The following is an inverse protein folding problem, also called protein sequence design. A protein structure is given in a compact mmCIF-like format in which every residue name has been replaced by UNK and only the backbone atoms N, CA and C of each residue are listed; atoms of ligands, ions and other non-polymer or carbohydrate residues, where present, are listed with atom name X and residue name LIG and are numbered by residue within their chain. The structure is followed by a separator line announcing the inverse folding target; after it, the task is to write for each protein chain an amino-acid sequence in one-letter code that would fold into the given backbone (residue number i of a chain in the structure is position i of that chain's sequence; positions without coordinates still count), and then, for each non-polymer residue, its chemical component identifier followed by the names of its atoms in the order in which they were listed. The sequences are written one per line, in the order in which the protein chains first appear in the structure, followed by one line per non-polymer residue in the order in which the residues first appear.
data_IF_099058273874
#
_entry.id   IF_099058273874
#
_cell.length_a   1.000
_cell.length_b   1.000
_cell.length_c   1.000
_cell.angle_alpha   90.00
_cell.angle_beta   90.00
_cell.angle_gamma   90.00
#
_symmetry.space_group_name_H-M   'P 1'
#
loop_
_entity.id
_entity.type
_entity.pdbx_description
1 polymer ?
#
# COMPACT_ATOMS: atom_id res chain seq x y z
N UNK A 1 -57.62 16.49 -30.78
CA UNK A 1 -56.59 17.04 -30.08
C UNK A 1 -56.24 16.73 -28.39
N UNK A 2 -55.28 15.77 -28.47
CA UNK A 2 -54.68 15.64 -26.99
C UNK A 2 -53.63 16.08 -26.73
N UNK A 3 -53.43 17.03 -26.01
CA UNK A 3 -52.29 17.36 -25.48
C UNK A 3 -51.35 17.05 -24.29
N UNK A 4 -50.54 16.18 -24.94
CA UNK A 4 -49.26 15.46 -23.95
C UNK A 4 -48.53 16.62 -23.36
N UNK A 5 -48.59 16.62 -21.53
CA UNK A 5 -48.15 17.56 -21.19
C UNK A 5 -46.42 16.29 -20.87
N UNK A 6 -45.39 16.57 -21.35
CA UNK A 6 -44.47 16.35 -21.03
C UNK A 6 -43.74 17.09 -19.51
N UNK A 7 -43.87 16.60 -18.10
CA UNK A 7 -43.56 16.57 -16.69
C UNK A 7 -41.72 16.73 -16.95
N UNK A 8 -40.94 17.07 -17.13
CA UNK A 8 -39.61 17.42 -16.92
C UNK A 8 -39.42 17.72 -15.61
N UNK A 9 -39.38 16.53 -15.03
CA UNK A 9 -38.43 16.03 -14.19
C UNK A 9 -36.88 16.20 -13.77
N UNK A 10 -36.65 17.15 -13.39
CA UNK A 10 -35.60 17.89 -12.96
C UNK A 10 -35.10 17.45 -11.64
N UNK A 11 -34.20 16.23 -11.71
CA UNK A 11 -33.44 15.40 -10.96
C UNK A 11 -32.74 16.58 -10.08
N UNK A 12 -32.84 17.51 -9.31
CA UNK A 12 -31.79 18.12 -8.25
C UNK A 12 -30.72 17.17 -7.70
N UNK A 13 -29.95 16.51 -8.45
CA UNK A 13 -28.84 15.96 -7.31
C UNK A 13 -28.07 17.19 -6.46
N UNK A 14 -28.54 17.06 -5.24
CA UNK A 14 -28.15 17.92 -4.39
C UNK A 14 -26.61 17.07 -3.97
N UNK A 15 -25.81 18.02 -4.66
CA UNK A 15 -24.64 17.52 -3.87
C UNK A 15 -24.31 17.94 -2.12
N UNK A 16 -24.54 16.80 -1.70
CA UNK A 16 -24.31 16.83 -0.21
C UNK A 16 -22.76 16.58 -0.27
N UNK A 17 -22.14 17.30 -0.55
CA UNK A 17 -20.54 17.76 -0.24
C UNK A 17 -20.81 17.58 1.78
N UNK A 18 -21.49 16.81 1.73
CA UNK A 18 -21.15 16.24 3.54
C UNK A 18 -19.25 16.47 3.87
N UNK A 19 -19.15 17.78 4.45
CA UNK A 19 -17.72 17.73 5.06
C UNK A 19 -17.59 17.11 6.98
N UNK A 20 -17.70 15.58 5.88
CA UNK A 20 -17.11 14.72 7.41
C UNK A 20 -15.78 14.91 7.55
N UNK A 21 -15.55 16.17 8.75
CA UNK A 21 -14.61 16.80 9.66
C UNK A 21 -14.07 15.74 10.48
N UNK A 22 -13.29 14.86 11.02
CA UNK A 22 -13.06 14.05 11.81
C UNK A 22 -13.62 12.91 12.49
N UNK A 23 -13.53 11.83 11.50
CA UNK A 23 -13.35 10.41 11.90
C UNK A 23 -12.07 10.30 11.62
N UNK A 24 -11.48 9.16 12.32
CA UNK A 24 -10.46 8.57 11.74
C UNK A 24 -10.93 7.18 11.61
N UNK A 25 -11.18 7.50 10.23
CA UNK A 25 -11.73 6.25 9.21
C UNK A 25 -11.01 6.27 8.29
N UNK A 26 -9.95 4.86 8.62
CA UNK A 26 -9.53 4.37 7.75
C UNK A 26 -10.09 4.31 6.15
N UNK A 27 -9.81 5.17 5.70
CA UNK A 27 -9.96 5.41 4.16
C UNK A 27 -9.26 4.13 3.69
N UNK A 28 -10.02 3.64 3.51
CA UNK A 28 -9.98 2.20 2.14
C UNK A 28 -10.27 2.75 0.96
N UNK A 29 -9.31 3.65 0.19
CA UNK A 29 -9.39 3.29 -0.82
C UNK A 29 -9.16 2.23 -1.66
N UNK A 30 -10.23 1.47 -2.43
CA UNK A 30 -9.59 1.04 -3.20
C UNK A 30 -8.83 1.32 -4.66
N UNK A 31 -7.68 0.80 -4.61
CA UNK A 31 -6.71 1.42 -5.79
C UNK A 31 -7.23 0.78 -6.92
N UNK A 32 -7.20 1.17 -8.09
CA UNK A 32 -7.86 0.69 -9.42
C UNK A 32 -7.09 -0.74 -9.84
N UNK A 33 -5.86 -1.12 -8.83
CA UNK A 33 -5.92 -2.50 -9.06
C UNK A 33 -6.87 -3.36 -7.82
N UNK A 34 -7.64 -4.28 -8.25
CA UNK A 34 -8.47 -5.15 -7.18
C UNK A 34 -7.85 -5.89 -6.04
N UNK A 35 -6.21 -5.37 -6.16
CA UNK A 35 -5.43 -6.40 -5.19
C UNK A 35 -4.83 -5.33 -4.34
N UNK A 36 -4.96 -3.99 -4.19
CA UNK A 36 -3.92 -3.26 -3.25
C UNK A 36 -5.04 -1.73 -2.81
N UNK A 37 -4.75 -2.79 -1.33
CA UNK A 37 -5.70 -2.20 -0.25
C UNK A 37 -3.98 -0.99 0.69
N UNK A 38 -4.77 0.02 1.09
CA UNK A 38 -4.03 0.93 1.81
C UNK A 38 -5.02 1.66 2.54
N UNK A 39 -4.48 2.23 4.25
CA UNK A 39 -4.62 2.87 5.08
C UNK A 39 -3.92 3.81 5.65
N UNK A 40 -4.38 5.19 5.71
CA UNK A 40 -3.54 6.30 5.96
C UNK A 40 -3.49 6.61 8.51
N UNK A 41 -2.72 6.37 8.53
CA UNK A 41 -2.40 6.89 10.14
C UNK A 41 -1.87 8.27 10.51
N UNK A 42 -2.79 9.19 10.72
CA UNK A 42 -2.22 10.57 11.61
C UNK A 42 -1.62 10.22 12.85
N UNK A 43 -0.50 10.86 12.51
CA UNK A 43 0.38 11.14 14.16
C UNK A 43 -0.44 11.85 15.31
N UNK A 44 -0.53 10.59 16.35
CA UNK A 44 -1.57 11.35 17.30
C UNK A 44 -0.19 12.30 18.40
N UNK A 45 -1.09 12.75 18.99
CA UNK A 45 -0.37 13.57 19.86
C UNK A 45 0.29 12.92 20.94
N UNK A 46 1.25 12.87 21.68
CA UNK A 46 1.80 12.12 23.01
C UNK A 46 1.37 12.48 23.90
N UNK A 47 0.57 13.66 24.46
CA UNK A 47 0.26 13.98 25.30
C UNK A 47 -1.47 13.10 25.23
N UNK A 48 -1.75 13.23 24.45
CA UNK A 48 -3.28 12.98 24.42
C UNK A 48 -3.29 11.15 24.61
N UNK A 49 -2.38 10.81 23.79
CA UNK A 49 -2.01 9.28 23.78
C UNK A 49 -1.89 8.75 25.09
N UNK A 50 -1.65 9.39 25.93
CA UNK A 50 -1.51 8.92 27.59
C UNK A 50 -2.57 8.26 28.12
N UNK A 51 -3.77 8.95 27.58
CA UNK A 51 -4.74 8.77 28.05
C UNK A 51 -6.42 7.77 27.14
N UNK A 52 -5.28 7.31 26.00
CA UNK A 52 -6.15 6.29 25.52
C UNK A 52 -6.63 5.02 25.84
N UNK A 53 -7.64 4.68 25.81
CA UNK A 53 -8.31 3.83 26.34
C UNK A 53 -7.30 2.51 25.18
N UNK A 54 -7.40 1.36 25.62
CA UNK A 54 -7.03 0.11 25.01
C UNK A 54 -7.37 -0.23 23.67
N UNK A 55 -8.79 -0.23 23.25
CA UNK A 55 -9.38 0.20 22.06
C UNK A 55 -8.59 0.72 20.98
N UNK A 56 -8.29 2.23 21.54
CA UNK A 56 -8.18 3.56 20.64
C UNK A 56 -6.70 2.75 20.51
N UNK A 57 -5.62 2.67 21.68
CA UNK A 57 -4.42 2.41 21.32
C UNK A 57 -4.43 1.20 20.14
N UNK A 58 -4.96 0.39 20.18
CA UNK A 58 -5.01 -1.05 19.14
C UNK A 58 -5.22 -0.15 17.96
N UNK A 59 -6.16 0.67 17.88
CA UNK A 59 -6.95 1.47 16.40
C UNK A 59 -5.97 2.08 16.23
N UNK A 60 -5.30 2.87 16.71
CA UNK A 60 -4.24 3.66 16.13
C UNK A 60 -2.87 3.74 15.68
N UNK A 61 -2.00 3.00 17.15
CA UNK A 61 -1.12 1.93 16.88
C UNK A 61 -1.03 0.55 16.38
N UNK A 62 -1.69 -0.31 15.98
CA UNK A 62 -1.73 -1.91 15.88
C UNK A 62 -2.39 -2.43 14.23
N UNK A 63 -1.53 -2.68 13.43
CA UNK A 63 -1.66 -3.09 12.47
C UNK A 63 -2.02 -4.54 12.36
N UNK A 64 -3.67 -4.72 12.79
CA UNK A 64 -3.44 -6.17 13.45
C UNK A 64 -3.55 -7.50 12.01
N UNK A 65 -4.13 -6.71 10.93
CA UNK A 65 -4.38 -7.37 9.52
C UNK A 65 -3.47 -7.17 8.55
N UNK A 66 -2.35 -7.86 8.04
CA UNK A 66 -1.30 -7.49 7.54
C UNK A 66 -0.93 -8.50 6.13
N UNK A 67 -1.27 -9.49 6.39
CA UNK A 67 -1.50 -10.60 5.11
C UNK A 67 -3.22 -11.06 4.93
N UNK A 68 -3.66 -11.28 3.66
CA UNK A 68 -4.52 -11.51 2.89
C UNK A 68 -4.30 -12.78 2.16
N UNK A 69 -4.69 -13.47 1.23
CA UNK A 69 -4.88 -14.58 0.39
C UNK A 69 -4.56 -13.77 -0.77
N UNK A 70 -3.84 -13.83 -1.97
CA UNK A 70 -3.94 -12.60 -3.05
C UNK A 70 -4.36 -11.23 -3.14
N UNK A 71 -3.68 -10.65 -1.99
CA UNK A 71 -3.96 -9.31 -1.76
C UNK A 71 -2.37 -8.66 -1.43
N UNK A 72 -2.55 -7.13 -1.76
CA UNK A 72 -1.94 -6.43 -0.68
C UNK A 72 -2.42 -5.53 0.22
N UNK A 73 -1.99 -5.65 1.39
CA UNK A 73 -2.41 -4.47 1.98
C UNK A 73 -1.36 -3.40 2.82
N UNK A 74 -1.22 -1.84 2.94
CA UNK A 74 -0.48 -0.98 3.08
C UNK A 74 -1.04 -0.29 4.67
N UNK A 75 0.03 0.13 5.26
CA UNK A 75 -0.15 1.20 6.35
C UNK A 75 0.58 2.20 6.39
N UNK A 76 0.18 3.44 5.29
CA UNK A 76 1.28 4.64 5.55
C UNK A 76 0.82 5.53 7.35
N UNK A 77 1.75 5.56 7.80
CA UNK A 77 1.82 6.40 9.01
C UNK A 77 2.38 7.96 8.90
N UNK A 78 1.95 8.72 9.20
CA UNK A 78 2.88 10.22 9.42
C UNK A 78 3.58 10.32 10.16
N UNK A 79 4.03 9.09 11.03
CA UNK A 79 5.34 9.00 12.04
C UNK A 79 6.47 8.89 10.62
N UNK A 80 7.13 9.48 10.76
CA UNK A 80 8.47 9.30 10.24
C UNK A 80 7.50 9.09 8.60
N UNK A 81 6.77 9.06 8.14
CA UNK A 81 6.57 9.10 6.61
C UNK A 81 6.24 7.82 6.10
N UNK A 82 6.97 6.48 7.74
CA UNK A 82 6.65 5.07 6.99
C UNK A 82 5.41 4.39 6.50
N UNK A 83 5.94 3.32 5.92
CA UNK A 83 4.97 2.55 4.90
C UNK A 83 5.48 0.76 5.12
N UNK A 84 4.40 0.19 6.14
CA UNK A 84 4.48 -0.64 6.30
C UNK A 84 3.43 -1.98 5.09
N UNK A 85 3.90 -3.05 4.48
CA UNK A 85 2.78 -3.73 4.10
C UNK A 85 3.38 -5.15 4.32
N UNK A 86 1.66 -5.83 3.62
CA UNK A 86 2.21 -7.47 3.64
C UNK A 86 1.15 -7.54 2.14
N UNK A 87 2.50 -8.66 2.08
CA UNK A 87 1.61 -9.69 0.16
C UNK A 87 1.50 -10.95 0.53
N UNK A 88 0.48 -11.74 0.00
CA UNK A 88 0.49 -12.62 0.14
C UNK A 88 0.02 -13.51 -1.51
N UNK A 89 0.61 -13.35 -2.01
CA UNK A 89 0.60 -13.94 -3.66
C UNK A 89 0.23 -15.50 -3.76
N UNK A 90 -0.89 -16.13 -3.98
CA UNK A 90 -1.44 -17.29 -4.30
C UNK A 90 -1.02 -17.55 -5.68
N UNK A 91 -1.80 -17.89 -6.57
CA UNK A 91 -1.92 -18.53 -7.83
C UNK A 91 -1.54 -16.88 -8.74
N UNK A 92 -1.68 -16.21 -8.60
CA UNK A 92 -1.23 -15.11 -9.55
C UNK A 92 -0.08 -14.24 -8.94
N UNK A 93 0.59 -13.71 -9.82
CA UNK A 93 1.76 -12.76 -9.81
C UNK A 93 0.61 -11.14 -8.72
N UNK A 94 1.50 -10.69 -7.82
CA UNK A 94 1.09 -9.41 -7.35
C UNK A 94 2.03 -8.19 -8.17
N UNK A 95 1.83 -7.57 -8.94
CA UNK A 95 2.53 -6.01 -8.99
C UNK A 95 2.31 -5.18 -7.97
N UNK A 96 3.15 -4.90 -7.32
CA UNK A 96 3.45 -3.38 -6.67
C UNK A 96 2.55 -2.14 -7.23
N UNK A 97 2.32 -1.40 -6.84
CA UNK A 97 1.66 0.08 -7.36
C UNK A 97 1.60 0.76 -6.45
N UNK A 98 1.83 2.06 -7.35
CA UNK A 98 1.86 3.44 -6.80
C UNK A 98 0.76 4.00 -5.57
N UNK A 99 1.03 4.36 -4.57
CA UNK A 99 -0.23 4.40 -3.67
C UNK A 99 -0.27 5.90 -3.76
N UNK A 100 -1.97 6.83 -3.75
CA UNK A 100 -2.35 7.93 -3.99
C UNK A 100 -1.96 8.67 -2.57
N UNK A 101 -1.70 7.95 -1.76
CA UNK A 101 -1.58 8.66 -0.67
C UNK A 101 0.26 9.30 -0.65
N UNK A 102 1.05 8.85 -1.22
CA UNK A 102 2.02 9.22 -1.67
C UNK A 102 2.80 10.39 -2.36
N UNK A 103 1.71 10.76 -3.14
CA UNK A 103 1.81 12.21 -4.38
C UNK A 103 1.11 12.85 -3.67
N UNK A 104 1.64 14.25 -4.69
CA UNK A 104 0.72 15.32 -4.20
C UNK A 104 0.03 15.23 -6.02
N UNK A 105 -0.92 16.21 -6.13
CA UNK A 105 -2.00 16.39 -7.13
C UNK A 105 -0.90 17.06 -8.72
N UNK A 106 0.30 17.04 -8.51
CA UNK A 106 1.31 18.00 -9.53
C UNK A 106 0.79 16.91 -10.44
N UNK A 107 1.03 17.40 -12.05
CA UNK A 107 0.66 16.38 -13.14
C UNK A 107 2.49 15.68 -13.67
N UNK A 108 3.26 16.65 -13.03
CA UNK A 108 4.71 15.96 -13.23
C UNK A 108 5.31 14.83 -12.21
N UNK A 109 4.44 14.41 -11.44
CA UNK A 109 4.75 13.47 -10.44
C UNK A 109 4.79 12.10 -10.88
N UNK A 110 6.04 11.65 -11.12
CA UNK A 110 6.00 10.68 -11.63
C UNK A 110 5.47 9.43 -10.93
N UNK A 111 4.38 8.51 -11.04
CA UNK A 111 3.51 7.37 -9.94
C UNK A 111 4.38 6.31 -9.80
N UNK A 112 5.41 6.25 -9.41
CA UNK A 112 5.97 4.82 -8.60
C UNK A 112 5.81 5.06 -7.24
N UNK A 113 6.06 3.70 -6.82
CA UNK A 113 5.66 3.54 -5.73
C UNK A 113 7.34 3.86 -4.82
N UNK A 114 8.85 3.56 -5.52
CA UNK A 114 9.75 3.62 -5.01
C UNK A 114 10.15 5.43 -5.02
N UNK A 115 9.59 6.18 -5.95
CA UNK A 115 9.96 7.58 -6.37
C UNK A 115 10.98 8.48 -5.46
N UNK A 116 10.28 8.51 -4.34
CA UNK A 116 10.94 8.85 -3.44
C UNK A 116 11.58 8.05 -2.01
N UNK A 117 11.39 6.45 -2.16
CA UNK A 117 11.06 6.02 -1.23
C UNK A 117 12.02 4.48 -1.27
N UNK A 118 12.58 4.00 -0.74
CA UNK A 118 13.58 2.58 -0.76
C UNK A 118 12.59 1.48 0.10
N UNK A 119 13.00 0.22 -0.24
CA UNK A 119 12.29 -0.60 0.64
C UNK A 119 12.48 -2.06 0.80
N UNK A 120 12.68 -2.83 2.36
CA UNK A 120 12.62 -3.67 2.62
C UNK A 120 11.78 -4.79 2.31
N UNK A 121 11.76 -5.83 1.90
CA UNK A 121 11.08 -7.15 1.59
C UNK A 121 11.57 -8.15 2.69
N UNK A 122 10.97 -9.03 3.36
CA UNK A 122 11.41 -10.22 4.39
C UNK A 122 10.18 -10.83 3.89
N UNK A 123 10.38 -12.25 3.52
CA UNK A 123 9.44 -13.48 3.75
C UNK A 123 9.36 -14.08 4.76
N UNK A 124 8.50 -14.33 5.41
CA UNK A 124 7.84 -15.32 6.67
C UNK A 124 6.93 -16.17 5.82
N UNK A 125 7.22 -16.43 4.81
CA UNK A 125 5.81 -17.40 4.42
C UNK A 125 6.87 -18.83 3.60
N UNK A 126 6.14 -19.61 2.92
CA UNK A 126 6.66 -20.39 1.72
C UNK A 126 7.72 -19.50 0.77
N UNK A 127 8.35 -20.27 0.25
CA UNK A 127 8.99 -19.95 -1.08
C UNK A 127 8.65 -18.92 -1.53
N UNK A 128 9.36 -17.93 -2.43
CA UNK A 128 8.37 -17.13 -3.23
C UNK A 128 10.03 -16.20 -4.30
N UNK A 129 9.76 -15.49 -5.13
CA UNK A 129 10.09 -14.94 -5.91
C UNK A 129 9.75 -13.44 -6.15
N UNK A 130 10.77 -12.37 -5.53
CA UNK A 130 10.23 -11.03 -5.93
C UNK A 130 11.53 -10.50 -7.33
N UNK A 131 10.43 -10.14 -8.29
CA UNK A 131 11.28 -9.54 -9.37
C UNK A 131 11.28 -8.54 -9.13
N UNK A 132 12.45 -7.59 -9.61
CA UNK A 132 12.41 -6.20 -9.91
C UNK A 132 13.17 -5.93 -11.02
N UNK A 133 12.32 -5.27 -12.24
CA UNK A 133 13.00 -4.47 -12.93
C UNK A 133 13.43 -5.94 -14.28
N UNK A 134 12.27 -6.60 -13.84
CA UNK A 134 12.41 -7.82 -14.82
C UNK A 134 13.61 -8.87 -14.32
N UNK A 135 14.77 -8.73 -13.05
CA UNK A 135 15.33 -9.70 -12.66
C UNK A 135 14.79 -10.01 -10.99
N UNK A 136 14.94 -11.66 -11.52
CA UNK A 136 14.50 -12.10 -9.81
C UNK A 136 15.36 -12.68 -9.11
N UNK A 137 14.72 -12.72 -7.74
CA UNK A 137 15.55 -13.17 -6.40
C UNK A 137 14.62 -13.96 -5.81
N UNK A 138 14.89 -15.18 -5.50
CA UNK A 138 14.45 -15.86 -4.79
C UNK A 138 14.44 -16.08 -3.30
N UNK A 139 13.14 -15.81 -2.65
CA UNK A 139 13.45 -15.87 -1.52
C UNK A 139 12.87 -17.00 -0.12
N UNK A 140 13.81 -17.77 0.35
CA UNK A 140 13.34 -18.48 1.27
C UNK A 140 12.50 -18.39 2.84
N UNK A 141 12.38 -18.39 3.70
CA UNK A 141 11.76 -18.26 4.50
C UNK A 141 12.75 -17.72 5.79
N UNK A 142 12.39 -16.24 5.88
CA UNK A 142 12.90 -15.26 6.53
C UNK A 142 14.21 -14.98 5.78
N UNK A 143 14.54 -14.98 4.17
CA UNK A 143 15.54 -13.61 3.67
C UNK A 143 14.96 -12.88 3.20
N UNK A 144 15.53 -11.88 3.17
CA UNK A 144 15.14 -10.44 2.34
C UNK A 144 15.56 -10.12 1.46
N UNK A 145 15.39 -8.86 1.04
CA UNK A 145 15.91 -8.23 -0.40
C UNK A 145 15.47 -6.30 0.12
N UNK A 146 16.56 -6.38 -0.23
CA UNK A 146 16.27 -4.20 -0.12
C UNK A 146 16.22 -4.04 -1.86
N UNK A 147 15.15 -2.94 -2.02
CA UNK A 147 15.25 -2.09 -3.24
C UNK A 147 15.14 -0.96 -2.64
N UNK A 148 16.50 -0.27 -3.70
CA UNK A 148 16.69 1.03 -3.53
C UNK A 148 15.85 2.06 -4.38
N UNK A 149 15.78 3.21 -4.09
CA UNK A 149 14.83 3.85 -4.68
C UNK A 149 15.08 4.49 -6.08
N UNK A 150 14.00 4.30 -6.57
CA UNK A 150 14.05 4.60 -8.33
C UNK A 150 14.19 5.87 -8.87
N UNK A 151 15.20 5.05 -10.15
CA UNK A 151 15.68 6.64 -10.85
C UNK A 151 15.66 6.68 -12.48
N UNK A 152 15.98 7.51 -13.20
CA UNK A 152 15.90 7.28 -14.50
C UNK A 152 16.48 6.70 -15.28
N UNK A 153 17.39 5.73 -14.75
CA UNK A 153 17.29 4.51 -15.74
C UNK A 153 16.55 3.14 -15.01
N UNK A 154 16.44 3.10 -13.60
CA UNK A 154 15.58 2.08 -13.37
C UNK A 154 14.62 2.18 -12.64
N UNK A 155 13.29 1.81 -12.87
CA UNK A 155 11.59 2.18 -12.43
C UNK A 155 11.39 1.28 -11.02
N UNK A 156 12.14 0.20 -10.78
CA UNK A 156 12.42 -0.51 -9.32
C UNK A 156 10.45 -0.96 -9.70
N UNK A 157 10.12 -1.32 -11.17
CA UNK A 157 9.09 -2.33 -11.20
C UNK A 157 8.74 -3.45 -10.26
N UNK A 158 7.82 -3.86 -9.38
CA UNK A 158 8.18 -5.15 -8.84
C UNK A 158 6.83 -6.09 -8.94
N UNK A 159 7.57 -7.27 -8.80
CA UNK A 159 6.71 -8.15 -9.41
C UNK A 159 6.74 -9.22 -7.89
N UNK A 160 5.74 -10.19 -7.16
CA UNK A 160 5.59 -10.77 -6.01
C UNK A 160 4.74 -11.94 -6.64
N UNK A 161 5.36 -13.21 -6.43
CA UNK A 161 5.32 -14.60 -6.52
C UNK A 161 5.24 -15.49 -5.54
N UNK A 162 4.30 -16.65 -5.24
CA UNK A 162 5.01 -17.95 -4.39
C UNK A 162 5.36 -19.27 -5.20
N UNK A 163 6.02 -19.98 -4.90
CA UNK A 163 6.44 -21.02 -5.62
C UNK A 163 5.65 -22.11 -5.38
N UNK A 164 4.73 -22.13 -4.32
CA UNK A 164 3.48 -23.24 -4.04
C UNK A 164 2.67 -22.01 -3.45
N UNK A 165 1.38 -22.28 -4.23
CA UNK A 165 0.31 -21.44 -3.74
C UNK A 165 -0.49 -22.65 -2.86
N UNK A 166 0.14 -23.45 -2.27
CA UNK A 166 -0.64 -24.34 -1.64
C UNK A 166 0.31 -23.58 0.27
N UNK A 167 1.00 -23.60 -0.05
CA UNK A 167 2.06 -22.86 0.72
C UNK A 167 2.45 -21.23 0.46
N UNK A 168 1.54 -20.45 0.10
CA UNK A 168 2.06 -19.02 -0.09
C UNK A 168 3.31 -18.56 0.42
N UNK A 169 4.27 -17.44 -0.27
CA UNK A 169 4.82 -16.47 0.22
C UNK A 169 4.28 -15.72 0.98
N UNK A 170 4.88 -15.01 1.64
CA UNK A 170 4.53 -14.22 2.83
C UNK A 170 5.30 -12.90 3.41
N UNK A 171 5.50 -11.56 2.10
CA UNK A 171 5.88 -10.83 1.99
C UNK A 171 5.92 -9.93 3.26
N UNK A 172 6.71 -9.54 4.17
CA UNK A 172 6.26 -8.31 5.06
C UNK A 172 7.01 -7.67 4.28
N UNK A 173 6.95 -6.39 4.47
CA UNK A 173 7.43 -5.12 3.48
C UNK A 173 7.44 -3.98 4.57
N UNK A 174 8.15 -2.94 4.31
CA UNK A 174 9.00 -1.49 5.04
C UNK A 174 9.25 -0.64 4.00
N UNK A 175 8.51 0.30 4.29
CA UNK A 175 9.56 1.62 2.95
C UNK A 175 9.50 2.85 3.59
N UNK A 176 10.92 3.56 3.60
CA UNK A 176 10.81 4.85 3.98
C UNK A 176 11.48 5.61 3.13
N UNK A 177 11.52 6.76 3.69
CA UNK A 177 11.46 8.06 2.68
C UNK A 177 13.13 8.06 1.85
N UNK A 178 13.78 7.42 1.11
CA UNK A 178 15.37 7.73 0.64
C UNK A 178 15.69 9.24 -0.62
N UNK A 179 16.80 9.61 -0.32
CA UNK A 179 16.97 10.28 -0.98
C UNK A 179 17.96 10.23 -2.12
N UNK A 180 18.43 9.06 -2.12
CA UNK A 180 19.37 8.86 -2.94
C UNK A 180 19.36 6.76 -3.34
N UNK A 181 19.65 6.69 -4.83
CA UNK A 181 19.18 5.21 -5.19
C UNK A 181 20.76 4.40 -4.93
N UNK A 182 19.90 3.50 -4.49
CA UNK A 182 21.22 2.38 -4.15
C UNK A 182 20.66 0.94 -4.76
N UNK A 183 22.02 -0.25 -5.16
CA UNK A 183 21.31 -1.19 -5.70
C UNK A 183 20.47 -2.06 -5.18
N UNK A 184 19.85 -2.79 -5.93
CA UNK A 184 18.88 -3.81 -5.45
C UNK A 184 19.61 -5.05 -4.74
N UNK A 185 19.67 -5.30 -3.38
CA UNK A 185 20.39 -6.21 -2.34
C UNK A 185 19.69 -7.49 -1.72
N UNK A 186 20.18 -8.52 -2.32
CA UNK A 186 19.88 -9.71 -1.28
C UNK A 186 20.30 -9.99 -0.20
N UNK A 187 19.46 -10.44 0.78
CA UNK A 187 20.57 -11.12 2.59
C UNK A 187 19.68 -12.12 2.49
N UNK A 188 20.61 -13.40 3.11
CA UNK A 188 20.64 -14.93 3.23
C UNK A 188 20.93 -14.89 4.61
N UNK A 189 20.31 -15.71 5.04
CA UNK A 189 20.56 -16.16 6.71
C UNK A 189 21.65 -16.79 6.52
#
# INVERSE_FOLDING_TARGET
MKKLFITTTMCLAAFMASAQCCENSAYEVKAENAYTNYNVRYASNPQDAKHYTTDRLRKEFAIEKIFAPGEVNWTYTMFDRFLIGGAEPTTAPIKLTSLACLYTDKPTDKKRLLDNRELGIINIGGKGTVTVDGKSYDLDFQEALYVGRADEKNNKEIVLTSKDPANPAKFYMNSACAHQSFPTKKVTL
#
